data_IF_535981639222
#
_entry.id   IF_535981639222
#
_cell.length_a   1.000
_cell.length_b   1.000
_cell.length_c   1.000
_cell.angle_alpha   90.00
_cell.angle_beta   90.00
_cell.angle_gamma   90.00
#
_symmetry.space_group_name_H-M   'P 1'
#
loop_
_entity.id
_entity.type
_entity.pdbx_description
1 polymer ?
#
# COMPACT_ATOMS: atom_id res chain seq x y z
N UNK A 1 8.84 3.94 -5.86
CA UNK A 1 8.24 3.37 -4.94
C UNK A 1 8.20 1.59 -4.75
N UNK A 2 7.88 1.35 -4.12
CA UNK A 2 7.22 0.13 -3.18
C UNK A 2 6.33 0.22 -2.48
N UNK A 3 5.35 -0.62 -2.30
CA UNK A 3 4.32 -0.88 -1.72
C UNK A 3 4.03 -2.00 -1.43
N UNK A 4 2.75 -2.39 -0.29
CA UNK A 4 2.46 -4.27 -0.10
C UNK A 4 0.87 -3.80 -0.67
N UNK A 5 0.93 -5.89 -1.01
CA UNK A 5 -0.63 -6.13 -1.82
C UNK A 5 -1.65 -6.09 -1.08
N UNK A 6 -0.86 -6.35 0.33
CA UNK A 6 -1.94 -7.56 1.38
C UNK A 6 -3.07 -6.32 2.23
N UNK A 7 -4.14 -6.79 2.11
CA UNK A 7 -5.45 -5.52 2.54
C UNK A 7 -5.51 -5.49 3.55
N UNK A 8 -6.36 -4.87 4.86
CA UNK A 8 -6.47 -4.72 6.08
C UNK A 8 -7.58 -6.08 6.76
N UNK A 9 -8.06 -7.18 5.52
CA UNK A 9 -8.91 -8.19 5.99
C UNK A 9 -8.27 -9.03 5.65
N UNK A 10 -6.67 -8.96 4.66
CA UNK A 10 -6.26 -10.45 4.46
C UNK A 10 -4.57 -9.96 4.93
N UNK A 11 -4.18 -9.52 6.20
CA UNK A 11 -2.49 -8.57 6.28
C UNK A 11 -1.32 -9.67 6.25
N UNK A 12 -0.62 -8.94 5.77
CA UNK A 12 0.97 -9.88 5.67
C UNK A 12 1.10 -10.29 7.47
N UNK A 13 1.55 -10.98 7.99
CA UNK A 13 1.91 -11.83 9.06
C UNK A 13 3.58 -12.25 9.51
N UNK A 14 3.45 -11.83 10.47
CA UNK A 14 5.03 -12.43 10.85
C UNK A 14 4.86 -12.25 12.46
N UNK A 15 6.03 -13.81 12.61
CA UNK A 15 5.85 -13.64 14.62
C UNK A 15 7.24 -13.49 14.68
N UNK A 16 7.58 -13.39 16.28
CA UNK A 16 8.78 -13.91 16.82
C UNK A 16 8.78 -14.17 18.16
N UNK A 17 9.45 -15.14 19.05
CA UNK A 17 9.51 -15.51 20.20
C UNK A 17 10.81 -15.24 20.23
N UNK A 18 11.19 -14.19 21.70
CA UNK A 18 12.32 -14.13 22.35
C UNK A 18 12.18 -13.73 23.97
N UNK A 19 12.79 -14.38 24.64
CA UNK A 19 13.19 -14.54 25.96
C UNK A 19 11.30 -14.77 26.27
N UNK A 20 10.51 -15.52 26.00
CA UNK A 20 8.89 -15.97 26.13
C UNK A 20 7.90 -14.79 25.71
N UNK A 21 8.82 -13.72 25.27
CA UNK A 21 7.75 -12.98 24.93
C UNK A 21 7.84 -12.92 23.76
N UNK A 22 6.20 -12.97 23.30
CA UNK A 22 5.75 -13.38 21.32
C UNK A 22 5.63 -11.64 20.92
N UNK A 23 5.66 -11.38 19.99
CA UNK A 23 5.92 -10.45 19.02
C UNK A 23 5.15 -10.84 17.66
N UNK A 24 4.13 -10.42 17.51
CA UNK A 24 3.26 -10.67 15.78
C UNK A 24 3.02 -9.39 15.23
N UNK A 25 3.92 -9.29 14.32
CA UNK A 25 3.31 -8.05 13.20
C UNK A 25 2.33 -8.28 12.20
N UNK A 26 1.62 -7.47 12.24
CA UNK A 26 0.61 -7.42 11.03
C UNK A 26 1.07 -6.18 9.94
N UNK A 27 1.17 -6.45 8.41
CA UNK A 27 1.17 -5.36 7.71
C UNK A 27 0.44 -5.28 6.64
N UNK A 28 -0.61 -3.84 6.25
CA UNK A 28 -1.18 -4.03 4.65
C UNK A 28 -1.13 -2.42 4.30
N UNK A 29 -1.39 -2.76 2.73
CA UNK A 29 -1.76 -1.35 1.91
C UNK A 29 -2.62 -0.12 2.70
N UNK A 30 -2.08 0.69 2.66
CA UNK A 30 -3.06 2.03 2.86
C UNK A 30 -2.82 3.29 2.42
N UNK A 31 -3.65 4.04 1.97
CA UNK A 31 -3.96 5.17 1.09
C UNK A 31 -3.75 6.22 1.98
N UNK A 32 -4.07 6.05 3.38
CA UNK A 32 -3.81 7.73 4.14
C UNK A 32 -3.79 7.44 5.40
N UNK A 33 -4.17 8.11 6.28
CA UNK A 33 -3.69 8.16 7.86
C UNK A 33 -4.84 7.26 8.39
N UNK A 34 -5.78 7.85 7.91
CA UNK A 34 -7.30 7.49 8.43
C UNK A 34 -7.08 5.96 8.32
N UNK A 35 -7.31 5.57 7.01
CA UNK A 35 -6.96 3.80 6.78
C UNK A 35 -5.98 3.20 7.83
N UNK A 36 -4.60 3.99 8.22
CA UNK A 36 -3.60 3.10 8.55
C UNK A 36 -3.98 2.92 10.34
N UNK A 37 -4.80 4.06 10.70
CA UNK A 37 -5.44 4.16 12.36
C UNK A 37 -6.58 3.27 12.12
N UNK A 38 -7.78 3.14 11.50
CA UNK A 38 -8.63 2.18 11.43
C UNK A 38 -7.64 0.58 11.27
N UNK A 39 -6.90 0.17 10.79
CA UNK A 39 -6.52 -0.85 10.93
C UNK A 39 -5.26 -1.12 12.29
N UNK A 40 -4.99 -0.10 12.99
CA UNK A 40 -4.47 -0.13 14.15
C UNK A 40 -5.46 -0.52 15.05
N UNK A 41 -6.74 0.61 14.77
CA UNK A 41 -7.86 -0.01 16.09
C UNK A 41 -8.46 -1.49 15.86
N UNK A 42 -8.18 -2.56 14.52
CA UNK A 42 -8.64 -3.35 14.23
C UNK A 42 -7.62 -4.07 14.88
N UNK A 43 -6.52 -3.66 14.69
CA UNK A 43 -5.29 -4.84 15.17
C UNK A 43 -5.79 -5.35 16.94
N UNK A 44 -5.95 -3.88 17.43
CA UNK A 44 -6.06 -3.90 19.05
C UNK A 44 -7.27 -4.74 19.44
N UNK A 45 -8.33 -4.46 18.63
CA UNK A 45 -9.69 -5.54 18.91
C UNK A 45 -8.95 -7.02 18.77
N UNK A 46 -8.46 -7.46 18.11
CA UNK A 46 -7.80 -8.84 17.70
C UNK A 46 -6.98 -8.74 18.98
N UNK A 47 -6.37 -8.71 19.61
CA UNK A 47 -5.35 -8.77 20.59
C UNK A 47 -6.06 -7.62 21.90
N UNK A 48 -6.90 -8.07 22.31
CA UNK A 48 -7.21 -7.37 23.70
C UNK A 48 -6.61 -7.52 25.08
N UNK A 49 -5.45 -8.88 25.02
CA UNK A 49 -4.78 -8.95 26.27
C UNK A 49 -3.59 -8.21 25.85
N UNK A 50 -3.14 -7.47 24.87
CA UNK A 50 -2.07 -7.68 25.08
C UNK A 50 -1.97 -5.82 25.24
N UNK A 51 -0.65 -5.60 26.07
CA UNK A 51 -0.66 -4.05 26.68
C UNK A 51 0.15 -3.39 25.34
N UNK A 52 1.06 -3.82 24.50
CA UNK A 52 1.38 -3.09 23.54
C UNK A 52 1.01 -3.36 22.13
N UNK A 53 0.51 -2.41 21.22
CA UNK A 53 0.59 -2.76 19.80
C UNK A 53 1.08 -1.25 19.22
N UNK A 54 2.33 -1.16 19.12
CA UNK A 54 3.58 -0.72 18.32
C UNK A 54 3.07 -0.71 16.82
N UNK A 55 3.25 0.46 16.24
CA UNK A 55 3.04 0.62 14.85
C UNK A 55 3.68 1.58 14.29
N UNK A 56 3.73 1.42 12.80
CA UNK A 56 4.63 2.73 12.02
C UNK A 56 3.67 2.84 10.85
N UNK A 57 3.35 3.83 10.42
CA UNK A 57 2.45 3.85 8.77
C UNK A 57 3.19 5.21 7.91
N UNK A 58 3.67 4.80 6.69
CA UNK A 58 3.57 5.62 5.67
C UNK A 58 3.14 5.80 4.55
N UNK A 59 2.28 6.83 4.14
CA UNK A 59 1.68 7.56 2.85
C UNK A 59 2.38 8.53 2.00
N UNK A 60 1.58 8.39 1.03
CA UNK A 60 2.10 9.36 -0.15
C UNK A 60 3.13 9.38 -1.06
N UNK A 61 3.73 9.97 -2.13
CA UNK A 61 4.17 9.97 -3.10
C UNK A 61 5.41 10.50 -2.39
N UNK A 62 6.88 9.86 -3.50
CA UNK A 62 8.04 10.01 -3.12
C UNK A 62 8.29 11.82 -2.79
N UNK A 63 8.89 11.94 -2.26
CA UNK A 63 9.64 13.24 -2.03
C UNK A 63 8.48 13.86 -1.05
N UNK A 64 6.93 13.82 -0.83
CA UNK A 64 6.25 14.00 -0.33
C UNK A 64 5.51 13.22 1.09
N UNK A 65 6.21 12.30 0.92
CA UNK A 65 5.84 11.11 1.97
C UNK A 65 5.65 11.55 3.26
N UNK A 66 4.46 11.14 3.96
CA UNK A 66 3.94 11.20 5.36
C UNK A 66 5.00 10.21 6.23
N UNK A 67 4.42 10.51 7.57
CA UNK A 67 5.10 9.07 8.29
C UNK A 67 4.44 9.14 9.74
N UNK A 68 4.05 7.87 10.49
CA UNK A 68 3.61 8.20 12.06
C UNK A 68 4.07 6.57 12.56
N UNK A 69 4.66 6.84 13.45
CA UNK A 69 5.02 5.98 14.43
C UNK A 69 4.50 5.95 16.18
N UNK A 70 4.16 4.69 16.80
CA UNK A 70 4.06 4.83 17.87
C UNK A 70 4.72 3.41 18.51
N UNK A 71 5.12 3.86 19.96
CA UNK A 71 6.21 2.89 20.74
C UNK A 71 4.47 2.07 21.85
N UNK A 72 3.46 2.68 21.94
CA UNK A 72 1.87 2.34 22.59
C UNK A 72 2.70 1.92 23.64
N UNK A 73 3.27 2.85 24.44
CA UNK A 73 3.64 2.40 26.33
C UNK A 73 4.97 1.46 26.09
N UNK A 74 5.88 1.34 25.13
CA UNK A 74 6.82 0.53 25.38
C UNK A 74 8.16 1.68 25.97
N UNK A 75 8.96 1.64 26.29
CA UNK A 75 9.52 2.58 26.41
C UNK A 75 10.64 3.60 25.25
N UNK A 76 10.47 4.36 25.19
CA UNK A 76 10.41 5.38 23.80
C UNK A 76 11.65 5.30 23.29
N UNK A 77 11.44 4.81 22.14
CA UNK A 77 12.00 4.82 20.95
C UNK A 77 13.17 3.25 20.71
N UNK A 78 11.74 2.34 21.59
CA UNK A 78 12.58 0.78 21.41
C UNK A 78 11.70 0.02 20.14
N UNK A 79 10.63 0.91 19.90
CA UNK A 79 9.84 0.02 19.45
C UNK A 79 9.05 0.59 18.25
N UNK A 80 8.90 1.52 18.32
CA UNK A 80 8.23 2.47 16.48
C UNK A 80 9.27 2.72 15.78
N UNK A 81 10.66 3.66 16.26
CA UNK A 81 11.57 4.08 15.65
C UNK A 81 12.28 2.77 14.53
N UNK A 82 12.34 1.93 15.50
CA UNK A 82 13.25 0.46 14.75
C UNK A 82 12.06 0.00 13.80
N UNK A 83 10.85 -0.12 13.86
CA UNK A 83 9.89 -0.80 12.88
C UNK A 83 9.84 -0.08 11.74
N UNK A 84 9.98 1.63 11.84
CA UNK A 84 10.13 2.71 10.83
C UNK A 84 11.33 2.06 10.07
N UNK A 85 12.34 2.26 10.71
CA UNK A 85 13.88 2.18 10.09
C UNK A 85 13.54 0.79 9.08
N UNK A 86 13.19 -0.33 9.57
CA UNK A 86 12.99 -1.89 8.55
C UNK A 86 12.28 -0.83 7.63
N UNK A 87 11.02 -0.14 7.41
CA UNK A 87 9.86 -0.15 6.58
C UNK A 87 10.95 0.88 5.45
N UNK A 88 11.20 2.00 6.11
CA UNK A 88 12.29 2.96 5.27
C UNK A 88 13.38 2.09 4.47
N UNK A 89 13.97 1.15 5.30
CA UNK A 89 15.36 0.60 4.81
C UNK A 89 14.70 -0.16 3.52
N UNK A 90 13.70 -1.17 3.14
CA UNK A 90 13.06 -1.45 2.27
C UNK A 90 12.24 -0.46 1.06
N UNK A 91 12.41 0.71 0.94
CA UNK A 91 11.79 1.85 0.77
C UNK A 91 10.23 1.38 0.49
N UNK A 92 8.95 1.29 1.33
CA UNK A 92 7.83 1.04 1.50
C UNK A 92 7.44 2.31 1.14
N UNK A 93 6.11 2.49 0.72
CA UNK A 93 5.26 3.69 0.92
C UNK A 93 4.00 3.26 1.08
N UNK A 94 2.67 4.16 1.17
CA UNK A 94 1.35 3.88 1.62
C UNK A 94 1.10 2.38 1.93
N UNK A 95 1.40 1.93 3.71
CA UNK A 95 1.51 1.17 3.89
C UNK A 95 1.72 1.28 5.64
N UNK A 96 0.81 0.23 6.22
CA UNK A 96 1.19 0.50 7.90
C UNK A 96 1.59 -0.68 8.35
N UNK A 97 2.29 -1.19 9.41
CA UNK A 97 3.04 -2.42 10.10
C UNK A 97 2.63 -2.22 11.37
N UNK A 98 2.05 -2.85 12.10
CA UNK A 98 1.71 -3.07 13.82
C UNK A 98 2.52 -4.57 14.25
N UNK A 99 2.95 -3.92 15.63
CA UNK A 99 4.01 -5.23 16.08
C UNK A 99 2.91 -4.99 17.69
N UNK A 100 2.41 -6.16 17.63
CA UNK A 100 1.68 -6.84 19.01
C UNK A 100 2.90 -7.30 19.77
N UNK A 101 2.58 -7.19 21.16
CA UNK A 101 3.78 -7.78 22.16
C UNK A 101 2.61 -8.22 23.18
N UNK A 102 3.41 -9.61 23.48
CA UNK A 102 2.51 -10.43 25.05
C UNK A 102 4.05 -10.57 25.73
N UNK A 103 3.77 -10.06 26.58
CA UNK A 103 5.15 -10.51 27.87
C UNK A 103 5.12 -11.72 28.00
N UNK A 104 6.76 -11.88 28.08
CA UNK A 104 6.86 -13.47 28.39
C UNK A 104 6.86 -14.16 29.98
N UNK A 105 7.55 -12.87 30.68
CA UNK A 105 7.85 -12.81 32.00
C UNK A 105 9.49 -12.30 32.46
N UNK A 106 9.56 -12.46 31.20
CA UNK A 106 11.70 -11.90 31.35
C UNK A 106 11.96 -10.55 30.77
N UNK A 107 12.40 -9.62 31.27
CA UNK A 107 12.83 -8.56 30.78
C UNK A 107 13.63 -8.31 29.16
N UNK A 108 13.85 -7.93 28.27
CA UNK A 108 14.59 -8.13 27.20
C UNK A 108 15.69 -6.69 27.26
N UNK A 109 14.98 -5.59 27.77
CA UNK A 109 16.03 -4.30 28.06
C UNK A 109 15.66 -3.50 26.60
N UNK A 110 16.11 -2.48 26.84
CA UNK A 110 15.87 -1.39 25.58
C UNK A 110 16.72 -2.15 24.53
N UNK A 111 18.22 -2.35 24.21
CA UNK A 111 18.51 -3.18 23.03
C UNK A 111 18.04 -4.59 22.97
N UNK A 112 17.35 -5.38 23.41
CA UNK A 112 16.54 -6.63 23.62
C UNK A 112 15.15 -6.07 22.66
N UNK A 113 14.92 -4.51 23.32
CA UNK A 113 13.25 -4.57 22.73
C UNK A 113 13.71 -4.07 21.03
N UNK A 114 14.48 -3.20 20.86
CA UNK A 114 15.00 -2.55 18.99
C UNK A 114 15.09 -3.89 18.74
N UNK A 115 15.69 -4.73 19.15
CA UNK A 115 16.17 -6.10 18.12
C UNK A 115 14.65 -6.58 17.90
N UNK A 116 14.03 -6.91 18.72
CA UNK A 116 12.71 -7.96 19.02
C UNK A 116 11.72 -7.22 17.74
N UNK A 117 11.91 -6.02 17.74
CA UNK A 117 10.30 -5.07 17.03
C UNK A 117 11.26 -5.20 15.48
N UNK A 118 12.52 -4.67 15.33
CA UNK A 118 13.19 -5.18 14.34
C UNK A 118 13.11 -5.88 13.57
N UNK A 119 13.07 -7.26 14.03
CA UNK A 119 12.96 -8.53 13.82
C UNK A 119 11.68 -8.73 13.52
N UNK A 120 10.60 -8.72 14.13
CA UNK A 120 9.30 -8.66 13.92
C UNK A 120 9.24 -8.18 12.55
N UNK A 121 9.00 -6.72 12.47
CA UNK A 121 8.65 -6.34 11.62
C UNK A 121 9.67 -6.76 10.03
N UNK A 122 10.88 -6.59 9.98
CA UNK A 122 11.34 -7.36 8.70
C UNK A 122 10.54 -8.80 8.34
N UNK A 123 10.52 -9.95 9.65
CA UNK A 123 9.55 -11.09 9.20
C UNK A 123 8.27 -10.85 8.33
N UNK A 124 7.70 -9.87 9.35
CA UNK A 124 6.68 -9.57 8.35
C UNK A 124 6.04 -8.90 7.44
N UNK A 125 7.21 -8.33 7.17
CA UNK A 125 7.42 -7.77 5.44
C UNK A 125 8.29 -8.66 4.72
N UNK A 126 8.68 -9.88 4.79
CA UNK A 126 9.28 -10.71 4.06
C UNK A 126 8.31 -11.49 3.57
N UNK A 127 7.45 -11.37 4.44
CA UNK A 127 5.95 -12.37 4.72
C UNK A 127 5.08 -11.62 3.25
N UNK A 128 5.05 -10.46 3.14
CA UNK A 128 4.13 -9.67 2.41
C UNK A 128 4.54 -9.69 1.00
N UNK A 129 3.32 -9.37 0.26
CA UNK A 129 3.50 -9.77 -1.15
C UNK A 129 4.04 -7.89 -1.76
N UNK A 130 4.96 -7.54 -2.09
CA UNK A 130 5.61 -6.76 -2.55
C UNK A 130 5.02 -6.36 -3.50
N UNK A 131 4.89 -4.53 -4.12
CA UNK A 131 4.30 -4.42 -5.56
C UNK A 131 5.38 -3.29 -5.78
N UNK A 132 5.06 -3.01 -7.14
CA UNK A 132 6.16 -1.01 -7.52
C UNK A 132 4.55 -0.37 -7.38
N UNK A 133 5.26 0.95 -6.86
CA UNK A 133 3.41 1.87 -7.28
C UNK A 133 4.33 2.45 -8.49
N UNK A 134 3.72 2.89 -9.41
CA UNK A 134 3.74 3.47 -11.04
C UNK A 134 2.91 4.35 -10.80
N UNK A 135 3.45 6.09 -10.67
CA UNK A 135 2.85 6.66 -10.81
C UNK A 135 1.89 6.78 -12.21
N UNK A 136 0.32 7.10 -11.95
CA UNK A 136 -0.60 7.56 -13.65
C UNK A 136 -1.05 8.49 -13.41
N UNK A 137 -1.81 8.83 -14.77
CA UNK A 137 -2.93 10.58 -14.88
C UNK A 137 -4.31 9.53 -14.78
N UNK A 138 -4.95 10.02 -14.32
CA UNK A 138 -6.29 9.43 -14.11
C UNK A 138 -7.24 9.81 -14.71
N UNK A 139 -8.11 9.09 -15.64
CA UNK A 139 -9.00 9.79 -17.04
C UNK A 139 -10.65 9.43 -16.56
N UNK A 140 -11.64 10.19 -16.40
CA UNK A 140 -12.76 9.62 -16.71
C UNK A 140 -13.44 10.27 -18.60
N UNK A 141 -14.36 9.58 -18.59
CA UNK A 141 -14.38 9.63 -20.20
C UNK A 141 -16.18 9.11 -19.99
N UNK A 142 -17.19 9.39 -20.44
CA UNK A 142 -18.46 8.95 -20.22
C UNK A 142 -19.16 9.06 -22.13
N UNK A 143 -19.14 7.35 -22.61
CA UNK A 143 -19.85 7.19 -24.12
C UNK A 143 -20.63 6.62 -24.00
N UNK A 144 -21.71 6.25 -25.48
CA UNK A 144 -22.75 5.88 -25.45
C UNK A 144 -22.20 4.25 -25.95
N UNK A 145 -23.05 3.24 -25.71
CA UNK A 145 -22.44 2.07 -25.87
C UNK A 145 -22.22 1.65 -26.96
N UNK A 146 -22.39 1.97 -28.56
CA UNK A 146 -22.06 1.66 -29.71
C UNK A 146 -19.90 1.75 -29.85
N UNK A 147 -19.61 2.91 -28.71
CA UNK A 147 -18.12 3.17 -28.35
C UNK A 147 -17.59 2.48 -27.51
N UNK A 148 -18.28 2.08 -26.66
CA UNK A 148 -17.51 1.54 -25.45
C UNK A 148 -16.56 0.50 -25.79
N UNK A 149 -16.71 -0.51 -26.34
CA UNK A 149 -15.81 -1.88 -26.98
C UNK A 149 -14.50 -1.14 -27.17
N UNK A 150 -14.21 -0.62 -28.33
CA UNK A 150 -13.36 0.22 -29.13
C UNK A 150 -12.90 0.72 -28.24
N UNK A 151 -13.30 1.91 -27.04
CA UNK A 151 -12.61 2.69 -26.33
C UNK A 151 -12.00 1.83 -25.39
N UNK A 152 -12.50 0.73 -24.51
CA UNK A 152 -11.96 -0.10 -23.69
C UNK A 152 -10.95 -1.08 -24.63
N UNK A 153 -11.00 -1.45 -25.45
CA UNK A 153 -10.01 -1.76 -26.11
C UNK A 153 -8.73 -0.85 -26.54
N UNK A 154 -9.31 0.23 -26.72
CA UNK A 154 -8.09 1.49 -26.97
C UNK A 154 -7.24 1.42 -25.42
N UNK A 155 -7.90 1.85 -24.65
CA UNK A 155 -7.10 1.82 -23.15
C UNK A 155 -5.97 0.74 -22.82
N UNK A 156 -6.88 -0.33 -23.38
CA UNK A 156 -5.99 -1.49 -23.07
C UNK A 156 -4.77 -1.24 -24.10
N UNK A 157 -4.86 -1.79 -25.06
CA UNK A 157 -3.71 -1.74 -26.49
C UNK A 157 -2.89 -0.10 -26.13
N UNK A 158 -3.13 0.82 -25.24
CA UNK A 158 -1.76 1.74 -24.87
C UNK A 158 -1.47 1.88 -23.67
N UNK A 159 -1.63 0.89 -22.82
CA UNK A 159 -1.48 0.02 -21.60
C UNK A 159 -2.28 0.61 -20.33
N UNK A 160 -2.95 1.50 -20.66
CA UNK A 160 -4.18 1.99 -19.68
C UNK A 160 -4.69 0.88 -18.95
N UNK A 161 -5.26 1.27 -17.74
CA UNK A 161 -5.70 -0.11 -16.60
C UNK A 161 -7.20 0.58 -16.06
N UNK A 162 -8.03 -0.31 -16.38
CA UNK A 162 -9.55 -0.19 -16.18
C UNK A 162 -9.62 0.07 -14.84
N UNK A 163 -9.67 1.03 -13.80
CA UNK A 163 -10.38 1.48 -12.63
C UNK A 163 -11.63 0.84 -12.47
N UNK A 164 -12.76 0.89 -13.04
CA UNK A 164 -13.96 1.20 -13.06
C UNK A 164 -14.91 1.69 -13.98
N UNK A 165 -16.12 0.36 -14.27
CA UNK A 165 -17.34 0.73 -15.77
C UNK A 165 -18.41 0.66 -14.81
N UNK A 166 -19.33 2.10 -14.91
CA UNK A 166 -20.47 1.98 -14.70
C UNK A 166 -21.07 2.10 -15.95
N UNK A 167 -22.66 1.09 -16.10
CA UNK A 167 -23.39 1.24 -16.99
C UNK A 167 -24.41 1.49 -16.69
N UNK A 168 -24.72 3.00 -17.23
CA UNK A 168 -26.46 3.71 -16.80
C UNK A 168 -27.05 4.04 -18.17
N UNK A 169 -27.24 4.72 -18.40
CA UNK A 169 -28.01 5.35 -19.75
C UNK A 169 -27.13 5.48 -20.77
N UNK A 170 -25.48 5.96 -20.52
CA UNK A 170 -24.34 6.10 -20.65
C UNK A 170 -23.23 5.04 -20.29
N UNK A 171 -22.39 4.91 -20.95
CA UNK A 171 -21.63 3.69 -20.39
C UNK A 171 -20.24 5.15 -19.80
N UNK A 172 -19.80 5.15 -18.27
CA UNK A 172 -18.53 5.54 -17.91
C UNK A 172 -17.67 5.10 -17.23
N UNK A 173 -16.60 5.33 -17.88
CA UNK A 173 -15.34 4.75 -17.87
C UNK A 173 -14.25 5.83 -16.48
N UNK A 174 -13.91 4.73 -15.25
CA UNK A 174 -12.43 5.59 -15.11
C UNK A 174 -11.43 4.69 -15.30
N UNK A 175 -10.47 5.58 -15.45
CA UNK A 175 -8.50 4.51 -15.77
C UNK A 175 -7.96 5.14 -15.85
N UNK A 176 -6.87 4.69 -15.81
CA UNK A 176 -5.08 5.54 -15.43
C UNK A 176 -4.70 4.76 -16.65
N UNK A 177 -3.77 6.27 -16.69
CA UNK A 177 -2.53 6.27 -18.26
C UNK A 177 -1.31 6.72 -17.60
N UNK A 178 -0.14 5.52 -17.82
CA UNK A 178 1.18 6.20 -18.04
C UNK A 178 1.13 7.54 -18.16
N UNK A 179 1.88 8.65 -17.91
CA UNK A 179 1.70 9.99 -18.63
C UNK A 179 2.74 9.43 -19.86
N UNK A 180 3.54 8.80 -20.17
CA UNK A 180 4.17 8.56 -21.23
C UNK A 180 3.25 8.43 -22.45
N UNK A 181 2.16 7.60 -22.17
CA UNK A 181 0.88 7.19 -23.23
C UNK A 181 0.21 7.81 -23.28
N UNK A 182 0.14 8.76 -22.86
CA UNK A 182 -1.24 10.02 -22.79
C UNK A 182 -1.15 10.68 -24.11
N UNK A 183 -0.37 11.08 -24.97
CA UNK A 183 -0.34 11.96 -25.82
C UNK A 183 -0.89 10.45 -27.11
N UNK A 184 -0.11 9.62 -27.20
CA UNK A 184 -0.47 8.74 -28.06
C UNK A 184 -2.41 8.27 -28.05
N UNK A 185 -2.16 7.89 -26.62
CA UNK A 185 -3.67 7.75 -26.36
C UNK A 185 -4.77 9.12 -26.69
N UNK A 186 -4.48 9.83 -26.43
CA UNK A 186 -5.29 10.98 -27.40
C UNK A 186 -5.52 11.07 -28.90
N UNK A 187 -4.36 11.22 -29.10
CA UNK A 187 -4.41 10.67 -30.71
C UNK A 187 -5.11 10.04 -31.27
N UNK A 188 -5.21 8.66 -30.78
CA UNK A 188 -6.16 7.54 -31.19
C UNK A 188 -7.55 7.69 -30.43
N UNK A 189 -7.72 8.58 -29.34
CA UNK A 189 -9.19 8.59 -28.79
C UNK A 189 -9.78 9.84 -29.84
N UNK A 190 -9.06 10.63 -30.48
CA UNK A 190 -9.59 11.78 -31.31
C UNK A 190 -10.02 10.95 -33.09
N UNK A 191 -8.87 10.23 -33.20
CA UNK A 191 -9.52 9.73 -34.80
C UNK A 191 -10.85 8.55 -33.99
N UNK A 192 -11.01 7.90 -33.06
CA UNK A 192 -11.97 6.85 -32.87
C UNK A 192 -13.13 7.04 -32.73
N UNK A 193 -13.63 8.75 -31.72
CA UNK A 193 -14.64 9.40 -31.53
C UNK A 193 -15.17 10.58 -32.19
N UNK A 194 -14.02 11.00 -33.42
CA UNK A 194 -14.25 12.02 -34.25
C UNK A 194 -14.40 13.37 -33.19
N UNK A 195 -13.55 13.49 -32.38
CA UNK A 195 -13.79 14.54 -31.39
C UNK A 195 -15.37 14.65 -30.69
N UNK A 196 -16.36 13.63 -30.86
CA UNK A 196 -17.42 13.92 -30.04
C UNK A 196 -17.08 14.20 -28.57
N UNK A 197 -16.39 13.17 -27.88
CA UNK A 197 -16.09 12.86 -26.53
C UNK A 197 -14.16 13.27 -26.34
N UNK A 198 -14.32 13.79 -25.21
CA UNK A 198 -13.25 14.18 -24.63
C UNK A 198 -12.80 13.72 -23.15
N UNK A 199 -11.82 12.94 -22.34
CA UNK A 199 -11.29 12.76 -21.45
C UNK A 199 -11.24 13.42 -20.20
N UNK A 200 -11.72 13.50 -19.40
CA UNK A 200 -11.47 14.35 -18.20
C UNK A 200 -10.74 13.92 -17.31
N UNK A 201 -9.04 14.74 -16.66
CA UNK A 201 -8.49 14.21 -16.15
C UNK A 201 -9.13 14.23 -14.87
N UNK A 202 -9.15 13.66 -13.90
CA UNK A 202 -9.59 13.09 -12.22
C UNK A 202 -8.00 13.40 -11.11
N UNK A 203 -6.75 13.61 -12.18
CA UNK A 203 -5.80 13.83 -11.47
C UNK A 203 -4.79 12.68 -11.70
N UNK A 204 -3.70 13.08 -10.26
CA UNK A 204 -3.09 12.16 -10.05
C UNK A 204 -3.40 10.50 -9.93
N UNK A 205 -2.89 9.30 -10.41
CA UNK A 205 -3.51 8.05 -9.74
C UNK A 205 -1.99 7.30 -9.46
N UNK A 206 -2.11 5.61 -9.33
CA UNK A 206 -1.12 5.26 -9.05
C UNK A 206 -1.31 3.19 -9.24
N UNK A 207 -0.57 2.67 -9.61
CA UNK A 207 -0.91 1.45 -10.12
C UNK A 207 0.16 0.87 -9.29
N UNK A 208 -0.35 -0.33 -8.76
CA UNK A 208 0.68 -1.54 -7.82
C UNK A 208 0.69 -2.52 -9.02
N UNK A 209 1.97 -2.81 -9.47
CA UNK A 209 2.57 -4.06 -10.08
C UNK A 209 3.27 -5.14 -8.87
N UNK A 210 2.78 -6.12 -8.94
CA UNK A 210 3.27 -7.29 -8.17
C UNK A 210 5.21 -7.46 -8.31
N UNK A 211 5.17 -7.35 -7.90
CA UNK A 211 6.84 -8.08 -7.90
C UNK A 211 6.92 -9.51 -7.93
N UNK A 212 7.83 -9.93 -9.02
CA UNK A 212 7.92 -11.56 -9.31
C UNK A 212 8.92 -11.50 -8.09
N UNK A 213 8.92 -13.17 -7.76
CA UNK A 213 10.37 -13.90 -7.04
C UNK A 213 11.69 -13.40 -6.84
N UNK A 214 11.97 -13.08 -7.58
CA UNK A 214 13.31 -12.55 -8.17
C UNK A 214 13.62 -10.72 -7.75
N UNK A 215 12.66 -10.01 -7.49
CA UNK A 215 12.80 -8.62 -7.37
C UNK A 215 12.14 -7.89 -6.40
N UNK A 216 12.28 -8.75 -5.39
CA UNK A 216 11.68 -8.55 -3.78
C UNK A 216 13.36 -8.06 -2.99
N UNK A 217 12.75 -7.07 -2.48
CA UNK A 217 13.82 -6.15 -1.85
C UNK A 217 14.66 -7.15 -0.91
N UNK A 218 16.10 -7.24 -1.27
CA UNK A 218 17.09 -8.39 -0.66
C UNK A 218 16.99 -7.60 0.63
N UNK A 219 16.65 -8.20 1.61
CA UNK A 219 17.15 -8.37 2.82
C UNK A 219 18.84 -8.93 3.42
N UNK A 220 19.54 -7.95 3.22
CA UNK A 220 20.76 -7.95 4.01
C UNK A 220 20.76 -6.95 5.21
#
# INVERSE_FOLDING_TARGET
MLTILDTPQKPATGSLTDRKSEFIGQACHVEDRDAAMAFVQEVRLQHPKARHVCHCAIWGPEGRTSERMSDDGEPSGTAGKPILEVMRRQGLTDCVLTVTRYFGGILLGSGGLIRAYSSAASLTLKAARSARVLPTQRFTITVDYPEYDSLRRLIRTTGGYMESEDFTDRVRLIYDLEPAAVPAFHGRLDDLLQGRVQPSALGEGHRLIPLSGDQAPSTT
#
